data_IF_669793407460
#
_entry.id   IF_669793407460
#
_cell.length_a   1.000
_cell.length_b   1.000
_cell.length_c   1.000
_cell.angle_alpha   90.00
_cell.angle_beta   90.00
_cell.angle_gamma   90.00
#
_symmetry.space_group_name_H-M   'P 1'
#
loop_
_entity.id
_entity.type
_entity.pdbx_description
1 polymer ?
#
# COMPACT_ATOMS: atom_id res chain seq x y z
N UNK A 1 -18.87 15.83 -22.98
CA UNK A 1 -17.59 16.36 -21.90
C UNK A 1 -17.62 15.58 -20.39
N UNK A 2 -16.78 14.64 -20.70
CA UNK A 2 -16.97 13.41 -19.60
C UNK A 2 -15.42 13.83 -18.47
N UNK A 3 -15.91 14.43 -17.19
CA UNK A 3 -14.95 14.19 -16.42
C UNK A 3 -16.04 13.84 -15.16
N UNK A 4 -16.07 12.65 -15.14
CA UNK A 4 -17.07 12.03 -13.75
C UNK A 4 -15.70 11.90 -12.93
N UNK A 5 -15.86 12.84 -11.30
CA UNK A 5 -14.57 12.56 -10.57
C UNK A 5 -14.63 11.11 -10.04
N UNK A 6 -13.19 10.46 -10.28
CA UNK A 6 -12.63 9.17 -9.79
C UNK A 6 -13.55 9.18 -8.31
N UNK A 7 -14.44 7.73 -8.48
CA UNK A 7 -15.04 7.94 -7.28
C UNK A 7 -15.03 6.31 -6.81
N UNK A 8 -14.90 6.05 -5.39
CA UNK A 8 -15.12 4.82 -4.99
C UNK A 8 -15.91 4.76 -4.03
N UNK A 9 -16.79 3.18 -4.28
CA UNK A 9 -17.67 3.18 -2.44
C UNK A 9 -16.85 3.45 -1.26
N UNK A 10 -17.84 3.39 0.24
CA UNK A 10 -16.98 3.52 0.73
C UNK A 10 -16.25 2.01 1.29
N UNK A 11 -15.44 1.95 1.90
CA UNK A 11 -13.64 0.67 2.62
C UNK A 11 -14.59 0.45 3.94
N UNK A 12 -14.81 -0.62 4.01
CA UNK A 12 -15.24 -0.62 5.28
C UNK A 12 -13.88 -0.39 6.01
N UNK A 13 -13.72 -0.77 7.72
CA UNK A 13 -12.91 -0.22 8.72
C UNK A 13 -11.75 -1.44 8.51
N UNK A 14 -11.88 -2.47 8.47
CA UNK A 14 -11.24 -3.64 8.79
C UNK A 14 -9.69 -3.73 7.46
N UNK A 15 -8.67 -3.89 8.23
CA UNK A 15 -7.56 -3.98 7.38
C UNK A 15 -7.99 -4.74 6.12
N UNK A 16 -7.53 -4.67 4.89
CA UNK A 16 -7.82 -5.70 3.97
C UNK A 16 -8.99 -5.56 3.17
N UNK A 17 -9.96 -4.79 3.86
CA UNK A 17 -10.97 -3.79 2.93
C UNK A 17 -10.44 -3.20 1.90
N UNK A 18 -10.98 -3.18 0.49
CA UNK A 18 -11.04 -2.23 -0.45
C UNK A 18 -12.23 -2.14 -1.04
N UNK A 19 -12.47 -0.74 -2.04
CA UNK A 19 -13.56 -0.62 -3.06
C UNK A 19 -12.71 -0.40 -4.58
N UNK A 20 -13.14 -0.99 -5.40
CA UNK A 20 -13.14 -0.56 -6.75
C UNK A 20 -12.89 1.11 -7.03
N UNK A 21 -11.77 1.63 -7.47
CA UNK A 21 -12.23 2.97 -8.32
C UNK A 21 -12.50 2.95 -9.60
N UNK A 22 -13.98 3.32 -10.57
CA UNK A 22 -13.90 3.31 -11.58
C UNK A 22 -13.73 4.26 -12.12
N UNK A 23 -13.54 4.39 -13.48
CA UNK A 23 -13.55 5.25 -14.73
C UNK A 23 -14.25 5.07 -15.64
N UNK A 24 -15.26 5.78 -16.03
CA UNK A 24 -16.13 5.67 -17.59
C UNK A 24 -16.50 3.72 -17.48
N UNK A 25 -16.96 3.11 -15.91
CA UNK A 25 -17.09 2.15 -16.17
C UNK A 25 -15.81 0.93 -15.56
N UNK A 26 -14.41 1.41 -16.09
CA UNK A 26 -13.50 0.84 -16.38
C UNK A 26 -12.89 0.89 -14.23
N UNK A 27 -11.91 -0.51 -14.06
CA UNK A 27 -11.23 -0.47 -12.80
C UNK A 27 -10.54 0.26 -13.47
N UNK A 28 -9.92 1.21 -12.81
CA UNK A 28 -8.33 1.28 -12.54
C UNK A 28 -7.66 1.64 -11.91
N UNK A 29 -8.25 0.73 -10.56
CA UNK A 29 -7.71 0.87 -9.05
C UNK A 29 -8.61 0.92 -7.86
N UNK A 30 -8.44 0.78 -6.76
CA UNK A 30 -9.11 0.25 -5.21
C UNK A 30 -8.70 1.02 -4.41
N UNK A 31 -9.52 1.59 -3.30
CA UNK A 31 -9.35 2.43 -2.49
C UNK A 31 -8.75 0.83 -1.33
N UNK A 32 -7.79 0.82 -0.51
CA UNK A 32 -7.37 -0.65 0.57
C UNK A 32 -7.54 0.06 1.65
N UNK A 33 -7.76 -0.43 2.13
CA UNK A 33 -7.36 -0.23 4.12
C UNK A 33 -6.59 -1.21 4.24
N UNK A 34 -5.40 -0.55 4.41
CA UNK A 34 -4.34 -1.15 4.86
C UNK A 34 -3.94 -1.25 6.82
N UNK A 35 -4.92 -0.26 7.31
CA UNK A 35 -4.89 0.05 8.72
C UNK A 35 -6.30 0.29 9.32
N UNK A 36 -6.58 0.13 10.09
CA UNK A 36 -8.14 0.09 10.74
C UNK A 36 -7.83 1.89 11.33
N UNK A 37 -8.85 2.49 11.32
CA UNK A 37 -8.80 3.67 11.69
C UNK A 37 -8.23 4.84 10.99
N UNK A 38 -7.67 4.84 9.68
CA UNK A 38 -6.91 5.44 8.97
C UNK A 38 -7.55 5.51 7.62
N UNK A 39 -7.28 6.70 6.64
CA UNK A 39 -7.80 7.28 5.57
C UNK A 39 -6.97 5.80 4.95
N UNK A 40 -7.73 5.08 3.89
CA UNK A 40 -7.25 4.21 2.85
C UNK A 40 -6.27 4.79 1.75
N UNK A 41 -5.50 3.69 1.06
CA UNK A 41 -4.27 4.11 0.80
C UNK A 41 -5.02 3.84 -1.33
N UNK A 42 -4.70 4.52 -2.07
CA UNK A 42 -5.20 4.20 -3.22
C UNK A 42 -4.06 3.36 -4.40
N UNK A 43 -4.57 2.26 -4.96
CA UNK A 43 -3.40 1.43 -5.58
C UNK A 43 -4.34 1.16 -6.74
N UNK A 44 -2.83 1.67 -7.38
CA UNK A 44 -3.34 0.89 -9.93
C UNK A 44 -2.60 0.07 -9.86
N UNK A 45 -2.38 -0.59 -10.48
CA UNK A 45 -1.73 -1.27 -11.35
C UNK A 45 -0.95 -0.50 -12.03
N UNK A 46 0.72 -1.59 -12.44
CA UNK A 46 1.80 -1.18 -12.97
C UNK A 46 1.63 -2.37 -13.34
N UNK A 47 3.20 -2.12 -14.46
CA UNK A 47 3.41 -3.23 -15.42
C UNK A 47 3.67 -5.10 -15.04
N UNK A 48 3.12 -5.51 -15.81
CA UNK A 48 2.90 -7.27 -15.73
C UNK A 48 2.30 -7.48 -14.40
N UNK A 49 1.47 -6.74 -13.70
CA UNK A 49 0.68 -7.26 -12.15
C UNK A 49 -0.60 -6.92 -12.53
N UNK A 50 -1.46 -7.87 -12.13
CA UNK A 50 -2.92 -7.59 -12.20
C UNK A 50 -3.72 -6.87 -10.86
N UNK A 51 -4.68 -6.31 -10.63
CA UNK A 51 -4.90 -5.60 -9.14
C UNK A 51 -5.32 -6.49 -8.13
N UNK A 52 -5.71 -7.40 -8.51
CA UNK A 52 -5.48 -8.47 -7.14
C UNK A 52 -4.28 -8.76 -6.41
N UNK A 53 -3.10 -8.85 -7.64
CA UNK A 53 -2.07 -9.19 -6.55
C UNK A 53 -1.02 -7.73 -6.30
N UNK A 54 -1.48 -6.87 -6.71
CA UNK A 54 -1.12 -5.38 -6.35
C UNK A 54 -1.39 -5.09 -4.87
N UNK A 55 -2.83 -5.58 -4.62
CA UNK A 55 -3.45 -5.32 -3.21
C UNK A 55 -2.91 -6.60 -2.65
N UNK A 56 -2.56 -7.78 -2.62
CA UNK A 56 -1.57 -8.66 -1.73
C UNK A 56 -0.53 -8.20 -1.38
N UNK A 57 0.07 -7.32 -2.51
CA UNK A 57 1.55 -7.66 -2.36
C UNK A 57 1.79 -6.14 -1.41
N UNK A 58 0.72 -5.05 -1.57
CA UNK A 58 0.29 -3.78 -0.85
C UNK A 58 0.35 -4.27 0.69
N UNK A 59 -0.84 -5.14 0.78
CA UNK A 59 -1.13 -5.37 2.33
C UNK A 59 -0.30 -6.26 3.23
N UNK A 60 0.75 -6.73 1.83
CA UNK A 60 2.06 -7.69 2.91
C UNK A 60 2.98 -6.54 3.28
N UNK A 61 3.31 -5.43 2.40
CA UNK A 61 4.33 -4.74 2.60
C UNK A 61 3.71 -3.73 3.89
N UNK A 62 2.67 -3.87 4.17
CA UNK A 62 1.61 -2.86 4.84
C UNK A 62 1.68 -3.60 6.73
N UNK A 63 2.88 -3.55 7.30
CA UNK A 63 3.50 -3.79 8.55
C UNK A 63 3.02 -2.79 9.79
N UNK A 64 1.48 -2.71 9.84
CA UNK A 64 0.80 -1.79 11.10
C UNK A 64 1.36 -0.39 10.71
N UNK A 65 1.72 0.16 9.44
CA UNK A 65 1.59 1.51 9.20
C UNK A 65 0.53 1.03 7.92
N UNK A 66 0.11 2.62 7.76
CA UNK A 66 -0.71 3.15 6.49
C UNK A 66 -0.16 3.10 5.17
N UNK A 67 1.35 3.18 4.93
CA UNK A 67 2.03 3.42 4.13
C UNK A 67 2.53 1.59 4.14
N UNK A 68 3.00 1.03 2.61
CA UNK A 68 4.04 0.27 2.75
C UNK A 68 5.20 0.27 2.73
N UNK A 69 5.84 -0.58 3.53
CA UNK A 69 7.16 -0.48 4.18
C UNK A 69 8.20 0.19 3.31
N UNK A 70 8.62 -0.09 1.73
CA UNK A 70 9.20 0.12 0.93
C UNK A 70 8.95 1.88 0.60
N UNK A 71 7.50 2.21 0.05
CA UNK A 71 7.34 3.80 0.17
C UNK A 71 7.40 4.47 1.65
N UNK A 72 7.55 3.85 2.56
CA UNK A 72 7.27 4.58 3.90
C UNK A 72 9.00 5.04 4.39
N UNK A 73 9.76 3.83 3.77
CA UNK A 73 11.16 3.90 3.74
C UNK A 73 12.20 5.14 2.88
N UNK A 74 11.14 4.69 1.44
CA UNK A 74 11.54 6.02 0.71
C UNK A 74 11.49 7.18 0.99
N UNK A 75 10.39 7.77 1.32
CA UNK A 75 9.87 8.89 2.64
C UNK A 75 11.20 9.31 3.39
N UNK A 76 11.41 8.54 4.25
CA UNK A 76 12.37 8.67 5.72
C UNK A 76 13.68 8.86 4.88
N UNK A 77 14.04 8.20 3.54
CA UNK A 77 15.14 8.34 3.24
C UNK A 77 15.36 10.02 2.26
N UNK A 78 14.52 10.31 2.06
CA UNK A 78 14.21 11.87 1.31
C UNK A 78 14.15 12.76 2.56
N UNK A 79 13.71 12.40 3.65
CA UNK A 79 13.51 13.62 4.51
C UNK A 79 15.24 13.41 5.71
N UNK A 80 15.89 12.41 5.67
CA UNK A 80 16.97 12.31 5.99
C UNK A 80 16.77 11.48 7.43
N UNK A 81 15.40 10.49 7.54
CA UNK A 81 15.35 10.03 9.14
C UNK A 81 15.05 8.59 8.76
N UNK A 82 15.90 7.67 7.55
CA UNK A 82 15.93 6.60 7.94
C UNK A 82 16.74 5.83 8.64
N UNK A 83 15.95 5.18 9.63
CA UNK A 83 16.30 4.27 10.41
C UNK A 83 17.71 3.97 10.29
N UNK A 84 18.73 3.40 11.28
CA UNK A 84 19.76 3.01 11.45
C UNK A 84 19.35 1.46 11.52
N UNK A 85 19.90 0.58 10.65
CA UNK A 85 19.62 -0.68 10.93
C UNK A 85 20.93 -0.89 11.79
N UNK A 86 21.11 -0.79 13.34
CA UNK A 86 21.85 -1.54 13.52
C UNK A 86 22.01 -3.12 13.11
N UNK A 87 23.61 -3.37 13.12
CA UNK A 87 23.67 -4.74 12.49
C UNK A 87 23.37 -5.58 13.69
N UNK A 88 22.47 -6.70 12.54
CA UNK A 88 21.55 -7.50 13.42
C UNK A 88 22.66 -8.36 14.43
N UNK A 89 22.21 -8.40 15.44
CA UNK A 89 23.55 -9.02 16.81
C UNK A 89 23.24 -10.52 15.89
N UNK A 90 24.60 -11.19 15.52
CA UNK A 90 24.98 -12.65 16.40
C UNK A 90 24.45 -13.70 15.05
N UNK A 91 24.99 -13.93 13.45
CA UNK A 91 25.27 -14.84 13.22
C UNK A 91 26.39 -15.87 14.48
N UNK A 92 25.87 -16.21 15.33
CA UNK A 92 26.48 -17.09 16.21
C UNK A 92 26.78 -18.79 15.11
N UNK A 93 28.01 -18.63 14.89
CA UNK A 93 28.79 -20.09 14.81
C UNK A 93 28.55 -20.79 13.43
N UNK A 94 29.47 -20.61 12.39
CA UNK A 94 30.85 -21.77 11.87
C UNK A 94 30.40 -23.13 12.69
N UNK A 95 29.71 -23.87 11.62
CA UNK A 95 30.16 -25.10 12.01
C UNK A 95 31.42 -25.25 11.12
#
# INVERSE_FOLDING_TARGET
GLNSPLTHETVEEAPGSFAEIRDNGEVIGAALRTRAGVKPVYISIGHKVDLSSALSWAMKCCRGYRLPEPTRLAHLAASGRLPNKEPAAEQSRLF
#
